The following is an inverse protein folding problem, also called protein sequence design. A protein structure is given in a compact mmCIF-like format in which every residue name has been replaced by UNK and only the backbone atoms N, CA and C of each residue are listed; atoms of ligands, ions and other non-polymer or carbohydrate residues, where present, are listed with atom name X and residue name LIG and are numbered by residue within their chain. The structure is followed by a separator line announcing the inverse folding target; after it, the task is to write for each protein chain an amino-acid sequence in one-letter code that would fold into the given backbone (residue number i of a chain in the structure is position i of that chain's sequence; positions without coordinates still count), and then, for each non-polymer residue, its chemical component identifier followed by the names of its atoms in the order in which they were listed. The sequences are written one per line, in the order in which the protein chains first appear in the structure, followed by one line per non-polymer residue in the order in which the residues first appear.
data_IF_104651315376
#
_entry.id   IF_104651315376
#
_cell.length_a   1.000
_cell.length_b   1.000
_cell.length_c   1.000
_cell.angle_alpha   90.00
_cell.angle_beta   90.00
_cell.angle_gamma   90.00
#
_symmetry.space_group_name_H-M   'P 1'
#
loop_
_entity.id
_entity.type
_entity.pdbx_description
1 polymer ?
#
# COMPACT_ATOMS: atom_id res chain seq x y z
N UNK A 1 -11.01 -5.62 -5.71
CA UNK A 1 -10.14 -4.02 -5.84
C UNK A 1 -10.38 -3.31 -4.69
N UNK A 2 -11.64 -2.91 -4.19
CA UNK A 2 -11.66 -1.96 -3.02
C UNK A 2 -11.52 -2.30 -1.44
N UNK A 3 -10.51 -3.48 -1.62
CA UNK A 3 -10.02 -3.74 -0.27
C UNK A 3 -8.49 -3.34 -0.56
N UNK A 4 -8.20 -3.39 -1.47
CA UNK A 4 -6.92 -2.94 -1.78
C UNK A 4 -6.47 -1.22 -1.69
N UNK A 5 -7.40 -0.53 -2.65
CA UNK A 5 -7.64 0.60 -2.63
C UNK A 5 -7.79 1.18 -0.94
N UNK A 6 -8.59 0.41 -0.08
CA UNK A 6 -8.65 1.15 1.43
C UNK A 6 -7.32 1.17 1.94
N UNK A 7 -6.94 -0.32 1.85
CA UNK A 7 -5.19 -0.21 2.30
C UNK A 7 -4.44 0.59 2.12
N UNK A 8 -4.02 1.16 0.45
CA UNK A 8 -3.49 1.97 -0.44
C UNK A 8 -3.72 2.86 0.09
N UNK A 9 -5.16 4.12 0.42
CA UNK A 9 -5.76 5.03 1.13
C UNK A 9 -4.95 5.19 1.97
N UNK A 10 -5.13 4.14 3.34
CA UNK A 10 -4.69 4.08 4.50
C UNK A 10 -3.00 4.25 4.89
N UNK A 11 -2.22 3.77 3.48
CA UNK A 11 -0.64 3.67 3.59
C UNK A 11 -0.48 5.28 3.01
N UNK A 12 -1.35 6.40 2.43
CA UNK A 12 -1.01 7.13 1.80
C UNK A 12 -1.40 8.38 3.00
N UNK A 13 -2.44 8.15 3.34
CA UNK A 13 -2.86 9.12 4.82
C UNK A 13 -2.36 9.23 5.74
N UNK A 14 -1.87 7.66 6.26
CA UNK A 14 -0.47 7.51 7.37
C UNK A 14 0.68 7.85 7.14
N UNK A 15 1.00 8.14 5.98
CA UNK A 15 2.45 9.02 5.33
C UNK A 15 2.64 9.84 5.27
N UNK A 16 1.55 10.84 5.20
CA UNK A 16 1.17 11.98 5.50
C UNK A 16 1.36 12.62 6.80
N UNK A 17 0.55 11.92 7.99
CA UNK A 17 0.66 12.09 9.02
C UNK A 17 2.33 11.64 9.95
N UNK A 18 2.63 10.64 9.27
CA UNK A 18 4.33 10.25 9.93
C UNK A 18 5.29 11.58 9.48
N UNK A 19 5.02 12.10 8.21
CA UNK A 19 5.89 13.27 7.66
C UNK A 19 5.71 14.46 8.60
N UNK A 20 4.31 14.95 8.84
CA UNK A 20 3.90 15.96 9.56
C UNK A 20 4.88 15.77 11.23
N UNK A 21 4.66 14.46 11.92
CA UNK A 21 4.74 14.11 12.99
C UNK A 21 6.59 14.34 12.68
N UNK A 22 7.23 14.47 12.00
CA UNK A 22 8.77 14.35 11.67
C UNK A 22 9.44 13.29 11.96
N UNK A 23 9.02 12.29 11.18
CA UNK A 23 9.42 10.88 10.95
C UNK A 23 10.45 10.78 10.19
N UNK A 24 11.85 9.97 10.69
CA UNK A 24 13.02 10.47 8.84
C UNK A 24 12.64 9.83 7.95
N UNK A 25 13.64 10.81 7.47
CA UNK A 25 13.20 10.63 5.83
C UNK A 25 13.91 9.09 5.28
N UNK A 26 14.75 8.73 6.14
CA UNK A 26 15.13 7.06 5.74
C UNK A 26 14.05 6.11 5.45
N UNK A 27 13.00 6.21 7.12
CA UNK A 27 11.97 5.73 7.30
C UNK A 27 10.57 5.76 6.27
N UNK A 28 10.52 7.20 6.08
CA UNK A 28 9.36 7.34 4.89
C UNK A 28 9.81 6.49 3.76
N UNK A 29 10.92 6.90 2.96
CA UNK A 29 11.50 5.90 2.28
C UNK A 29 11.16 4.77 2.06
N UNK A 30 11.34 3.81 3.03
CA UNK A 30 10.93 2.21 3.08
C UNK A 30 9.71 2.22 2.83
N UNK A 31 9.02 3.08 3.58
CA UNK A 31 7.03 2.92 3.35
C UNK A 31 6.82 3.45 1.70
N UNK A 32 7.53 4.60 1.20
CA UNK A 32 7.36 4.98 0.04
C UNK A 32 7.47 3.37 -1.03
N UNK A 33 8.82 2.62 -0.86
CA UNK A 33 8.91 1.48 -1.72
C UNK A 33 7.68 0.45 -1.65
N UNK A 34 7.22 0.60 -0.15
CA UNK A 34 5.57 -0.35 -0.16
C UNK A 34 4.61 0.10 -0.50
N UNK A 35 4.24 1.30 -0.89
CA UNK A 35 3.81 2.32 -2.09
C UNK A 35 3.81 1.43 -3.41
N UNK A 36 4.96 1.73 -3.37
CA UNK A 36 4.87 1.18 -5.32
C UNK A 36 4.75 -0.38 -5.51
N UNK A 37 5.24 -1.18 -4.24
CA UNK A 37 5.13 -2.55 -4.46
C UNK A 37 3.69 -2.36 -4.36
N UNK A 38 2.53 -2.14 -3.35
CA UNK A 38 1.25 -2.20 -3.59
C UNK A 38 0.44 -1.30 -5.05
N UNK A 39 1.13 -0.49 -4.86
CA UNK A 39 0.21 0.30 -6.18
C UNK A 39 0.41 -0.77 -7.67
N UNK A 40 1.49 -0.77 -7.72
CA UNK A 40 1.11 -1.84 -9.31
C UNK A 40 0.69 -2.54 -9.13
N UNK A 41 0.85 -3.49 -8.05
CA UNK A 41 0.38 -4.63 -7.60
C UNK A 41 -1.62 -4.59 -8.04
N UNK A 42 -2.29 -3.11 -7.34
CA UNK A 42 -3.58 -2.74 -7.51
C UNK A 42 -3.80 -2.36 -8.76
N UNK A 43 -3.34 -1.25 -9.28
CA UNK A 43 -3.23 -0.41 -10.62
C UNK A 43 -3.64 -1.71 -12.02
N UNK A 44 -2.68 -2.38 -11.67
CA UNK A 44 -2.89 -3.47 -12.67
C UNK A 44 -4.37 -4.00 -13.37
N UNK A 45 -5.16 -3.87 -12.33
CA UNK A 45 -6.77 -4.47 -12.39
C UNK A 45 -7.63 -3.44 -12.14
N UNK A 46 -7.36 -2.70 -12.00
CA UNK A 46 -8.45 -0.98 -12.31
C UNK A 46 -8.31 -0.98 -13.53
N UNK A 47 -6.62 -0.62 -13.94
CA UNK A 47 -6.40 -0.96 -15.51
C UNK A 47 -6.87 -1.67 -16.46
N UNK A 48 -7.07 -3.25 -16.27
CA UNK A 48 -7.15 -3.88 -16.74
C UNK A 48 -9.46 -4.05 -16.77
N UNK A 49 -9.66 -4.25 -18.04
CA UNK A 49 -11.10 -4.19 -18.00
C UNK A 49 -12.77 -5.05 -17.71
N UNK A 50 -11.64 -6.34 -17.55
CA UNK A 50 -12.38 -7.73 -17.28
C UNK A 50 -12.65 -7.90 -16.39
N UNK A 51 -12.55 -7.08 -14.82
CA UNK A 51 -12.72 -7.11 -13.26
C UNK A 51 -11.65 -8.05 -13.06
N UNK A 52 -10.87 -8.87 -13.29
CA UNK A 52 -9.94 -10.01 -13.13
C UNK A 52 -10.86 -11.29 -13.72
N UNK A 53 -12.09 -11.12 -14.94
CA UNK A 53 -12.30 -12.46 -15.55
C UNK A 53 -11.45 -13.20 -16.15
N UNK A 54 -10.50 -12.37 -16.65
CA UNK A 54 -9.51 -12.66 -17.99
C UNK A 54 -8.47 -14.11 -16.69
N UNK A 55 -8.44 -13.66 -15.83
CA UNK A 55 -7.52 -14.63 -14.85
C UNK A 55 -8.00 -14.10 -13.36
N UNK A 56 -8.59 -14.94 -12.80
CA UNK A 56 -9.25 -14.49 -11.18
C UNK A 56 -8.51 -14.99 -10.52
N UNK A 57 -7.90 -16.06 -10.50
CA UNK A 57 -6.62 -16.37 -9.52
C UNK A 57 -5.85 -15.51 -8.79
N UNK A 58 -4.81 -15.06 -10.79
CA UNK A 58 -4.09 -14.29 -10.61
C UNK A 58 -4.59 -12.83 -9.90
N UNK A 59 -5.88 -12.46 -10.38
CA UNK A 59 -6.15 -10.86 -9.75
C UNK A 59 -6.21 -11.38 -8.32
N UNK A 60 -6.77 -12.08 -7.55
CA UNK A 60 -6.90 -12.11 -5.94
C UNK A 60 -5.75 -12.60 -5.26
N UNK A 61 -4.58 -13.01 -6.36
CA UNK A 61 -2.83 -13.32 -5.32
C UNK A 61 -2.78 -11.97 -5.46
N UNK A 62 -2.56 -10.79 -6.46
CA UNK A 62 -1.73 -9.84 -6.89
C UNK A 62 -2.58 -8.63 -6.03
N UNK A 63 -3.92 -8.94 -5.83
CA UNK A 63 -4.66 -7.97 -4.84
C UNK A 63 -4.49 -8.29 -3.43
N UNK A 64 -4.16 -9.42 -3.14
CA UNK A 64 -4.09 -9.46 -1.59
C UNK A 64 -2.42 -9.44 -1.25
N UNK A 65 -1.52 -9.31 -2.40
CA UNK A 65 -0.02 -8.71 -2.26
C UNK A 65 -0.26 -7.23 -2.27
N UNK A 66 -1.00 -6.57 -2.69
CA UNK A 66 -1.40 -5.26 -2.57
C UNK A 66 -1.57 -4.53 -1.38
N UNK A 67 -2.41 -5.05 -0.82
CA UNK A 67 -3.23 -5.43 1.03
C UNK A 67 -1.74 -5.71 1.61
N UNK A 68 -1.06 -6.70 1.34
CA UNK A 68 0.18 -6.77 2.69
C UNK A 68 0.99 -6.21 2.25
N UNK A 69 1.19 -5.32 0.85
CA UNK A 69 2.38 -4.28 1.04
C UNK A 69 1.77 -3.30 1.50
N UNK A 70 0.93 -2.79 1.11
CA UNK A 70 -0.06 -1.48 2.00
C UNK A 70 0.40 -1.81 3.55
N UNK A 71 -0.81 -2.90 4.73
CA UNK A 71 -0.32 -2.71 5.14
C UNK A 71 0.67 -2.83 6.27
N UNK A 72 2.17 -3.15 5.16
CA UNK A 72 3.68 -3.34 6.02
C UNK A 72 4.01 -1.62 5.80
N UNK A 73 3.37 -1.02 4.64
CA UNK A 73 4.40 0.31 4.71
C UNK A 73 3.22 0.91 5.85
N UNK A 74 2.07 0.73 6.47
CA UNK A 74 1.53 1.49 7.73
C UNK A 74 1.89 1.09 9.07
N UNK A 75 2.43 -0.21 8.97
CA UNK A 75 3.28 -0.68 9.79
C UNK A 75 4.21 -0.02 10.66
N UNK A 76 5.45 0.36 9.28
CA UNK A 76 6.78 1.11 9.55
C UNK A 76 6.41 2.08 10.21
N UNK A 77 5.34 3.15 8.80
CA UNK A 77 5.04 4.17 9.91
C UNK A 77 4.66 4.21 11.03
N UNK A 78 3.33 3.74 11.34
CA UNK A 78 3.31 3.65 12.74
C UNK A 78 3.88 3.36 13.96
N UNK A 79 5.06 2.13 13.69
CA UNK A 79 6.05 1.92 14.91
C UNK A 79 7.14 3.43 14.58
N UNK A 80 7.72 4.00 13.65
CA UNK A 80 8.27 5.42 13.75
C UNK A 80 7.59 6.22 14.62
N UNK A 81 6.07 6.67 14.44
CA UNK A 81 5.53 7.61 14.93
C UNK A 81 5.42 7.60 16.55
N UNK A 82 5.16 5.95 16.81
CA UNK A 82 5.40 5.51 18.56
C UNK A 82 6.47 5.47 19.30
N UNK A 83 7.88 5.42 18.15
CA UNK A 83 9.22 5.43 18.86
C UNK A 83 9.66 6.44 19.07
N UNK A 84 8.90 7.91 18.90
CA UNK A 84 9.26 8.93 18.94
C UNK A 84 9.02 9.82 20.52
#
# INVERSE_FOLDING_TARGET
MRKAEYWLAKLIDTYEAAQKAGVPEATLAQAREKHEEAHVLWEWWTAENSDGWHNPQLARESLTASIIASKKGVDILNRARAAK
#
